data_IF_842713445918
#
_entry.id   IF_842713445918
#
_cell.length_a   1.000
_cell.length_b   1.000
_cell.length_c   1.000
_cell.angle_alpha   90.00
_cell.angle_beta   90.00
_cell.angle_gamma   90.00
#
_symmetry.space_group_name_H-M   'P 1'
#
loop_
_entity.id
_entity.type
_entity.pdbx_description
1 polymer ?
#
# COMPACT_ATOMS: atom_id res chain seq x y z
N UNK A 1 12.14 10.28 -4.73
CA UNK A 1 12.80 8.40 -4.74
C UNK A 1 11.37 7.43 -4.44
N UNK A 2 11.20 7.11 -5.66
CA UNK A 2 10.28 5.88 -5.13
C UNK A 2 10.69 4.63 -4.55
N UNK A 3 9.90 4.21 -3.76
CA UNK A 3 10.23 2.72 -3.04
C UNK A 3 8.86 1.81 -2.88
N UNK A 4 9.17 0.76 -3.48
CA UNK A 4 7.75 -0.54 -3.36
C UNK A 4 7.60 -0.64 -2.19
N UNK A 5 5.91 -0.78 -1.86
CA UNK A 5 5.41 -1.11 -1.00
C UNK A 5 4.22 -1.70 -1.20
N UNK A 6 3.60 -2.38 -0.25
CA UNK A 6 2.52 -4.00 -0.29
C UNK A 6 1.38 -3.34 0.30
N UNK A 7 -0.06 -3.13 -0.21
CA UNK A 7 -0.92 -3.01 0.38
C UNK A 7 -1.35 -4.52 0.65
N UNK A 8 -1.57 -4.44 2.27
CA UNK A 8 -2.18 -5.69 3.23
C UNK A 8 -3.79 -5.16 3.11
N UNK A 9 -4.50 -6.55 3.14
CA UNK A 9 -5.83 -6.41 3.19
C UNK A 9 -5.78 -6.70 4.88
N UNK A 10 -7.11 -5.82 5.47
CA UNK A 10 -7.25 -6.28 6.78
C UNK A 10 -8.15 -6.78 7.00
N UNK A 11 -8.97 -7.49 6.24
CA UNK A 11 -9.74 -8.68 6.55
C UNK A 11 -9.41 -10.30 6.40
N UNK A 12 -8.37 -10.62 5.02
CA UNK A 12 -7.65 -11.48 4.56
C UNK A 12 -6.37 -11.69 5.19
N UNK A 13 -5.89 -10.62 5.49
CA UNK A 13 -4.39 -10.03 5.89
C UNK A 13 -3.39 -10.74 5.21
N UNK A 14 -3.24 -10.99 3.71
CA UNK A 14 -2.59 -11.16 2.67
C UNK A 14 -1.84 -10.00 1.93
N UNK A 15 -0.92 -9.98 1.32
CA UNK A 15 -0.29 -9.34 0.66
C UNK A 15 -0.82 -8.90 -1.05
N UNK A 16 -1.86 -8.32 -0.88
CA UNK A 16 -3.14 -8.59 -2.22
C UNK A 16 -2.42 -7.92 -3.65
N UNK A 17 -1.59 -6.84 -3.16
CA UNK A 17 -1.12 -5.84 -3.83
C UNK A 17 -0.10 -5.17 -3.93
N UNK A 18 1.31 -5.18 -5.09
CA UNK A 18 2.68 -4.64 -4.71
C UNK A 18 2.08 -3.07 -5.59
N UNK A 19 2.80 -1.93 -5.23
CA UNK A 19 2.43 -0.75 -5.27
C UNK A 19 3.97 0.22 -5.40
N UNK A 20 3.83 1.26 -5.89
CA UNK A 20 5.04 2.37 -5.79
C UNK A 20 4.50 3.45 -5.04
N UNK A 21 5.27 3.87 -3.53
CA UNK A 21 4.79 4.77 -3.67
C UNK A 21 6.56 5.95 -3.21
N UNK A 22 6.18 7.27 -2.98
CA UNK A 22 6.81 8.40 -3.03
C UNK A 22 6.68 8.49 -1.87
N UNK A 23 7.95 8.50 -0.47
CA UNK A 23 7.95 8.61 0.70
C UNK A 23 8.40 9.77 1.10
N UNK A 24 8.97 10.85 0.30
CA UNK A 24 9.10 12.42 0.47
C UNK A 24 7.95 13.11 0.17
N UNK A 25 6.59 12.71 -0.36
CA UNK A 25 5.41 13.34 -0.54
C UNK A 25 4.36 13.01 -0.17
N UNK A 26 4.47 11.40 0.20
CA UNK A 26 3.20 10.31 0.80
C UNK A 26 3.78 9.72 2.07
N UNK A 27 3.87 11.08 3.18
CA UNK A 27 4.49 10.25 4.54
C UNK A 27 3.28 9.93 5.62
N UNK A 28 2.08 9.80 5.61
CA UNK A 28 0.72 9.09 5.68
C UNK A 28 1.42 8.04 4.91
N UNK A 29 -0.43 7.02 5.95
CA UNK A 29 -0.67 5.61 6.04
C UNK A 29 -1.09 5.38 4.32
N UNK A 30 -1.36 4.85 3.47
CA UNK A 30 -2.11 4.87 2.39
C UNK A 30 -3.49 4.05 2.87
N UNK A 31 -4.13 4.06 3.04
CA UNK A 31 -5.63 3.48 2.74
C UNK A 31 -6.53 3.41 1.51
N UNK A 32 -6.47 2.30 1.29
CA UNK A 32 -7.75 1.94 -0.43
C UNK A 32 -8.63 1.16 -0.28
N UNK A 33 -9.35 1.72 -0.82
CA UNK A 33 -10.83 0.34 -0.77
C UNK A 33 -10.61 -0.42 -2.15
N UNK A 34 -10.11 -1.32 -2.22
CA UNK A 34 -9.63 -2.81 -3.28
C UNK A 34 -10.53 -3.96 -3.02
N UNK A 35 -11.20 -4.61 -3.67
CA UNK A 35 -11.28 -5.64 -3.57
C UNK A 35 -9.96 -6.54 -2.94
N UNK A 36 -10.39 -7.70 -1.95
CA UNK A 36 -10.02 -8.75 -2.02
C UNK A 36 -10.38 -9.85 -2.59
#
# INVERSE_FOLDING_TARGET
>A
MRTQAVLVCQECKEENYHFTRNKKVQLERMEITKYC
#
